data_IF_113529084759
#
_entry.id   IF_113529084759
#
_cell.length_a   1.000
_cell.length_b   1.000
_cell.length_c   1.000
_cell.angle_alpha   90.00
_cell.angle_beta   90.00
_cell.angle_gamma   90.00
#
_symmetry.space_group_name_H-M   'P 1'
#
loop_
_entity.id
_entity.type
_entity.pdbx_description
1 polymer ?
#
# COMPACT_ATOMS: atom_id res chain seq x y z
N UNK A 1 7.35 19.58 -9.58
CA UNK A 1 6.55 18.57 -10.07
C UNK A 1 5.56 18.29 -8.95
N UNK A 2 4.19 18.02 -9.94
CA UNK A 2 3.11 18.37 -8.72
C UNK A 2 2.58 16.79 -8.16
N UNK A 3 2.61 16.75 -6.86
CA UNK A 3 2.35 15.77 -5.58
C UNK A 3 0.99 15.77 -6.81
N UNK A 4 0.25 14.35 -6.87
CA UNK A 4 -0.98 14.15 -6.94
C UNK A 4 -1.50 12.74 -6.37
N UNK A 5 -2.51 13.61 -5.42
CA UNK A 5 -3.50 12.71 -4.22
C UNK A 5 -4.15 11.38 -4.92
N UNK A 6 -3.17 10.19 -4.01
CA UNK A 6 -3.65 8.95 -4.05
C UNK A 6 -5.00 9.00 -3.38
N UNK A 7 -6.18 8.57 -3.75
CA UNK A 7 -7.24 8.44 -3.02
C UNK A 7 -7.85 9.97 -2.70
N UNK A 8 -7.71 10.80 -3.33
CA UNK A 8 -8.24 12.04 -2.48
C UNK A 8 -7.60 12.09 -0.90
N UNK A 9 -6.82 12.04 -0.54
CA UNK A 9 -6.21 12.18 0.72
C UNK A 9 -5.45 13.46 1.01
N UNK A 10 -5.16 14.31 1.73
CA UNK A 10 -4.55 14.93 2.41
C UNK A 10 -3.87 14.49 3.05
N UNK A 11 -2.22 15.32 3.31
CA UNK A 11 -0.91 14.46 4.16
C UNK A 11 -1.61 13.85 5.15
N UNK A 12 -2.83 14.32 6.11
CA UNK A 12 -3.10 13.87 7.52
C UNK A 12 -3.82 12.78 6.80
N UNK A 13 -4.79 11.98 6.15
CA UNK A 13 -4.94 11.16 5.49
C UNK A 13 -3.96 9.82 5.72
N UNK A 14 -2.84 10.48 5.21
CA UNK A 14 -1.72 9.43 5.03
C UNK A 14 -1.44 8.47 6.31
N UNK A 15 -1.14 9.32 7.32
CA UNK A 15 -0.89 8.90 8.70
C UNK A 15 -2.00 8.44 8.79
N UNK A 16 -3.16 8.49 9.09
CA UNK A 16 -4.15 7.73 9.69
C UNK A 16 -4.07 6.14 8.89
N UNK A 17 -4.09 6.20 7.45
CA UNK A 17 -3.23 4.99 6.36
C UNK A 17 -2.53 4.21 7.25
N UNK A 18 -1.61 4.78 7.23
CA UNK A 18 -0.30 3.79 8.31
C UNK A 18 -0.62 3.30 9.84
N UNK A 19 -1.33 4.00 10.04
CA UNK A 19 -1.73 3.58 11.42
C UNK A 19 -2.67 2.43 11.03
N UNK A 20 -3.52 2.49 10.50
CA UNK A 20 -4.82 1.51 10.25
C UNK A 20 -4.18 0.64 9.77
N UNK A 21 -3.18 0.60 8.70
CA UNK A 21 -2.12 -0.53 7.95
C UNK A 21 -1.66 -1.18 9.11
N UNK A 22 -0.93 -0.39 9.67
CA UNK A 22 0.06 -1.33 11.01
C UNK A 22 -0.95 -2.24 11.98
N UNK A 23 -2.25 -1.45 12.26
CA UNK A 23 -2.76 -1.98 13.43
C UNK A 23 -3.89 -3.74 12.73
N UNK A 24 -3.83 -3.34 11.08
CA UNK A 24 -3.99 -4.42 10.69
C UNK A 24 -3.32 -5.55 11.03
N UNK A 25 -2.02 -5.37 10.30
CA UNK A 25 -0.44 -6.03 10.03
C UNK A 25 -0.11 -6.67 11.53
N UNK A 26 -0.62 -5.96 12.72
CA UNK A 26 -0.25 -6.53 14.04
C UNK A 26 -1.46 -7.40 14.09
N UNK A 27 -2.38 -7.11 13.89
CA UNK A 27 -3.68 -8.33 14.37
C UNK A 27 -3.29 -9.67 13.22
N UNK A 28 -2.74 -9.30 11.90
CA UNK A 28 -3.14 -10.28 11.05
C UNK A 28 -1.40 -10.87 10.77
N UNK A 29 -0.49 -11.06 11.73
CA UNK A 29 1.04 -11.84 11.53
C UNK A 29 1.14 -12.34 10.26
N UNK A 30 0.36 -13.44 9.84
CA UNK A 30 0.47 -14.09 8.40
C UNK A 30 0.64 -13.91 7.51
N UNK A 31 0.13 -12.31 7.24
CA UNK A 31 0.52 -11.42 5.88
C UNK A 31 2.10 -10.85 6.00
N UNK A 32 2.97 -10.66 6.98
CA UNK A 32 4.45 -10.25 6.81
C UNK A 32 5.61 -11.88 6.32
N UNK A 33 4.47 -12.58 6.32
CA UNK A 33 5.99 -14.15 6.25
C UNK A 33 6.67 -13.51 5.15
N UNK A 34 6.43 -12.53 4.43
CA UNK A 34 7.11 -12.98 2.60
C UNK A 34 8.01 -11.42 2.88
N UNK A 35 7.60 -10.21 4.15
CA UNK A 35 8.33 -9.27 3.64
C UNK A 35 9.32 -8.48 4.59
N UNK A 36 9.45 -9.69 6.18
CA UNK A 36 10.39 -9.15 7.01
C UNK A 36 12.01 -9.48 6.35
N UNK A 37 12.77 -8.55 6.53
CA UNK A 37 13.88 -8.62 6.39
C UNK A 37 14.62 -10.15 7.42
N UNK A 38 15.56 -10.66 6.40
CA UNK A 38 16.48 -11.55 7.44
C UNK A 38 17.09 -10.89 8.98
N UNK A 39 16.06 -11.26 10.07
CA UNK A 39 16.38 -11.22 11.36
C UNK A 39 15.56 -10.13 11.80
N UNK A 40 14.73 -9.31 10.83
CA UNK A 40 14.07 -8.58 11.54
C UNK A 40 12.65 -8.84 12.29
N UNK A 41 12.43 -7.85 13.48
CA UNK A 41 11.55 -8.77 14.09
C UNK A 41 9.68 -8.29 14.03
N UNK A 42 8.96 -8.55 13.40
CA UNK A 42 7.76 -8.24 13.73
C UNK A 42 7.38 -6.65 14.94
N UNK A 43 7.33 -6.54 15.78
CA UNK A 43 7.24 -5.84 16.15
C UNK A 43 8.14 -4.37 15.97
N UNK A 44 9.46 -5.11 15.61
CA UNK A 44 10.39 -3.74 14.81
C UNK A 44 9.98 -3.14 13.44
N UNK A 45 9.39 -4.08 12.49
CA UNK A 45 8.61 -4.02 11.20
C UNK A 45 7.26 -2.96 11.75
N UNK A 46 7.05 -2.85 12.48
CA UNK A 46 5.40 -1.94 13.02
C UNK A 46 5.83 -0.64 13.35
N UNK A 47 6.79 -0.75 14.36
CA UNK A 47 7.48 0.57 14.97
C UNK A 47 8.33 1.29 13.79
N UNK A 48 8.77 0.38 12.83
CA UNK A 48 9.36 0.99 11.30
C UNK A 48 8.24 1.65 10.43
N UNK A 49 7.38 1.11 10.36
CA UNK A 49 6.25 1.86 9.53
C UNK A 49 5.42 3.14 10.08
N UNK A 50 5.27 2.57 11.45
CA UNK A 50 4.77 3.89 12.26
C UNK A 50 5.83 5.49 12.33
N UNK A 51 7.14 4.84 12.54
CA UNK A 51 8.51 6.24 12.39
C UNK A 51 8.63 6.04 10.69
N UNK A 52 7.51 6.17 10.02
CA UNK A 52 8.33 6.45 8.32
C UNK A 52 9.13 5.54 7.75
N UNK A 53 9.17 4.52 8.19
CA UNK A 53 9.69 3.07 6.82
C UNK A 53 8.76 3.37 5.53
N UNK A 54 9.43 3.01 4.76
CA UNK A 54 8.90 2.36 3.71
C UNK A 54 8.23 1.18 4.06
N UNK A 55 6.87 1.10 3.02
CA UNK A 55 6.14 0.40 3.00
C UNK A 55 6.67 -0.84 1.86
N UNK A 56 5.95 -2.00 1.79
CA UNK A 56 5.94 -2.61 0.66
C UNK A 56 4.82 -3.24 0.25
N UNK A 57 4.68 -4.58 -0.40
CA UNK A 57 3.96 -5.31 -0.83
C UNK A 57 2.67 -5.71 0.23
N UNK A 58 3.21 -5.48 1.76
CA UNK A 58 2.38 -5.72 3.30
C UNK A 58 1.89 -4.37 3.50
N UNK A 59 2.20 -3.40 3.24
CA UNK A 59 1.25 -2.27 3.62
C UNK A 59 0.30 -2.06 2.51
N UNK A 60 0.38 -2.47 1.12
CA UNK A 60 -0.55 -2.48 0.18
C UNK A 60 -1.48 -3.84 0.34
N UNK A 61 -1.26 -4.62 0.79
CA UNK A 61 -2.26 -6.12 1.39
C UNK A 61 -2.74 -5.28 2.32
N UNK A 62 -2.19 -4.76 3.32
CA UNK A 62 -2.78 -4.20 4.95
C UNK A 62 -4.37 -3.28 4.39
N UNK A 63 -4.15 -2.71 3.12
CA UNK A 63 -4.60 -1.46 2.68
C UNK A 63 -5.67 -1.87 2.23
N UNK A 64 -5.11 -3.15 0.84
CA UNK A 64 -6.68 -3.35 0.55
C UNK A 64 -7.37 -4.14 1.03
N UNK A 65 -6.96 -4.68 2.42
CA UNK A 65 -8.00 -5.18 2.95
C UNK A 65 -9.18 -4.64 4.30
N UNK A 66 -8.08 -3.71 5.01
CA UNK A 66 -8.65 -2.46 5.48
C UNK A 66 -9.82 -1.48 4.91
N UNK A 67 -9.27 -1.15 3.70
CA UNK A 67 -10.29 -0.39 2.96
C UNK A 67 -11.13 -1.26 1.76
N UNK A 68 -11.47 -2.46 2.15
CA UNK A 68 -12.15 -3.57 1.51
C UNK A 68 -12.02 -2.77 0.08
N UNK A 69 -11.01 -2.88 -0.43
CA UNK A 69 -10.71 -1.88 -1.96
C UNK A 69 -9.72 -2.96 -2.91
N UNK A 70 -10.10 -3.38 -3.93
CA UNK A 70 -8.46 -4.07 -5.37
C UNK A 70 -8.18 -2.39 -5.57
N UNK A 71 -6.45 -3.08 -5.43
CA UNK A 71 -5.40 -2.24 -5.70
C UNK A 71 -4.45 -3.04 -6.75
N UNK A 72 -4.12 -2.35 -7.95
CA UNK A 72 -3.50 -2.94 -9.18
C UNK A 72 -2.15 -2.18 -8.69
N UNK A 73 -0.98 -3.14 -9.25
CA UNK A 73 0.40 -2.22 -9.21
C UNK A 73 0.90 -2.55 -10.23
N UNK A 74 1.21 -1.55 -10.66
CA UNK A 74 1.80 -1.46 -12.32
C UNK A 74 3.35 -1.32 -12.16
N UNK A 75 3.97 -1.69 -12.95
CA UNK A 75 5.36 -1.98 -13.25
C UNK A 75 5.76 -1.59 -14.85
N UNK A 76 7.02 -0.88 -14.76
CA UNK A 76 7.18 -0.56 -16.13
C UNK A 76 7.51 -0.74 -17.14
N UNK A 77 7.47 -2.37 -16.64
CA UNK A 77 7.72 -3.52 -17.76
C UNK A 77 6.26 -4.35 -18.31
N UNK A 78 5.30 -3.34 -17.77
CA UNK A 78 4.01 -3.62 -18.07
C UNK A 78 3.79 -5.03 -17.32
N UNK A 79 4.07 -5.23 -16.36
CA UNK A 79 3.66 -6.52 -15.36
C UNK A 79 2.69 -5.25 -14.35
N UNK A 80 1.13 -6.77 -14.12
CA UNK A 80 0.32 -5.89 -13.09
C UNK A 80 -0.16 -7.06 -12.15
N UNK A 81 0.35 -6.58 -10.60
CA UNK A 81 -0.15 -7.40 -9.58
C UNK A 81 -1.34 -6.65 -8.93
N UNK A 82 -2.31 -7.67 -8.70
CA UNK A 82 -3.09 -7.04 -8.01
C UNK A 82 -3.38 -7.97 -6.30
N UNK A 83 -4.26 -7.08 -5.53
CA UNK A 83 -4.30 -7.03 -4.26
C UNK A 83 -5.67 -6.77 -3.56
N UNK A 84 -6.01 -7.49 -3.13
CA UNK A 84 -7.16 -7.73 -2.65
C UNK A 84 -8.61 -7.95 -3.62
N UNK A 85 -9.57 -7.97 -3.26
CA UNK A 85 -11.02 -8.47 -4.10
C UNK A 85 -11.57 -7.42 -4.65
N UNK A 86 -11.99 -7.92 -5.89
CA UNK A 86 -12.87 -6.91 -6.58
C UNK A 86 -14.28 -6.86 -5.53
N UNK A 87 -14.71 -5.38 -5.56
CA UNK A 87 -15.88 -4.52 -4.56
C UNK A 87 -17.02 -4.63 -6.21
N UNK A 88 -18.11 -4.92 -6.21
CA UNK A 88 -18.59 -4.02 -7.17
C UNK A 88 -19.18 -2.72 -7.13
N UNK A 89 -18.84 -2.00 -5.61
CA UNK A 89 -19.65 -0.86 -5.47
C UNK A 89 -18.30 0.55 -5.27
N UNK A 90 -16.76 -0.08 -5.28
CA UNK A 90 -15.47 0.55 -4.88
C UNK A 90 -14.91 0.68 -6.18
N UNK A 91 -14.64 1.55 -7.19
CA UNK A 91 -13.22 1.86 -7.78
C UNK A 91 -11.76 1.15 -7.85
N UNK A 92 -11.42 0.67 -8.36
CA UNK A 92 -10.33 -0.05 -7.76
C UNK A 92 -9.05 1.29 -7.87
N UNK A 93 -7.58 0.91 -6.52
CA UNK A 93 -7.04 2.03 -6.90
C UNK A 93 -5.66 1.31 -7.52
N UNK A 94 -4.94 2.48 -8.47
CA UNK A 94 -3.90 1.97 -9.71
C UNK A 94 -2.69 2.76 -8.74
N UNK A 95 -1.56 2.15 -8.17
CA UNK A 95 -0.40 2.12 -8.20
C UNK A 95 0.99 2.28 -9.69
N UNK A 96 1.50 2.53 -9.59
CA UNK A 96 3.22 2.80 -10.37
C UNK A 96 3.98 2.61 -9.50
N UNK A 97 4.72 1.22 -9.26
CA UNK A 97 5.73 0.44 -8.53
C UNK A 97 7.24 1.26 -9.87
N UNK A 98 8.12 2.09 -9.67
CA UNK A 98 8.89 2.81 -10.26
C UNK A 98 10.15 3.09 -9.72
N UNK A 99 10.97 2.87 -10.52
CA UNK A 99 12.73 2.71 -10.10
C UNK A 99 13.17 1.98 -8.78
N UNK A 100 12.24 0.82 -8.80
CA UNK A 100 12.33 -0.51 -8.08
C UNK A 100 12.09 -0.16 -6.00
N UNK A 101 11.66 1.37 -6.17
CA UNK A 101 11.85 1.45 -4.61
C UNK A 101 10.40 2.53 -4.47
N UNK A 102 10.16 2.96 -5.19
CA UNK A 102 8.74 3.96 -5.09
C UNK A 102 7.40 3.72 -5.54
N UNK A 103 6.28 3.72 -4.65
CA UNK A 103 4.63 3.71 -5.45
C UNK A 103 4.39 5.23 -5.97
N UNK A 104 3.52 5.52 -6.86
CA UNK A 104 2.78 6.55 -7.26
C UNK A 104 1.43 6.33 -7.85
N UNK A 105 0.69 7.32 -7.45
CA UNK A 105 -0.30 7.47 -8.14
C UNK A 105 -0.36 7.50 -9.54
N UNK A 106 -1.54 6.14 -10.24
CA UNK A 106 -1.84 6.21 -11.23
C UNK A 106 -3.62 6.40 -11.71
N UNK A 107 -3.48 7.58 -11.89
CA UNK A 107 -4.85 7.94 -12.16
C UNK A 107 -5.56 7.82 -13.83
N UNK A 108 -6.56 7.77 -14.35
CA UNK A 108 -7.09 7.43 -15.48
C UNK A 108 -6.90 9.09 -16.10
N UNK A 109 -6.07 9.12 -17.30
CA UNK A 109 -6.20 10.07 -17.97
C UNK A 109 -7.51 10.19 -18.52
N UNK A 110 -8.36 11.75 -18.34
CA UNK A 110 -9.56 11.85 -19.52
C UNK A 110 -9.18 11.92 -20.26
N UNK A 111 -9.73 11.98 -21.31
CA UNK A 111 -9.42 12.93 -22.83
C UNK A 111 -11.01 13.08 -22.82
#
# INVERSE_FOLDING_TARGET
MKEIEILGLDDKQYYTFRELAVEFLTNNPQLHDCALEPGEAIQGRMEGLLMNAWGGDESIIAAAEAFEVQIYVHTPQGTVTKFGKEQKNKQPLHLGYVNHNHYVSLQKEVI
#
